data_IF_841092156751
#
_entry.id   IF_841092156751
#
_cell.length_a   1.000
_cell.length_b   1.000
_cell.length_c   1.000
_cell.angle_alpha   90.00
_cell.angle_beta   90.00
_cell.angle_gamma   90.00
#
_symmetry.space_group_name_H-M   'P 1'
#
loop_
_entity.id
_entity.type
_entity.pdbx_description
1 polymer ?
#
# COMPACT_ATOMS: atom_id res chain seq x y z
N UNK A 1 -65.79 66.15 -42.91
CA UNK A 1 -65.42 65.09 -41.52
C UNK A 1 -64.79 65.68 -40.76
N UNK A 2 -66.11 65.83 -39.60
CA UNK A 2 -65.92 65.54 -38.48
C UNK A 2 -65.09 66.51 -37.26
N UNK A 3 -65.67 66.92 -36.74
CA UNK A 3 -66.20 67.27 -34.97
C UNK A 3 -65.41 66.28 -34.49
N UNK A 4 -64.55 66.73 -33.13
CA UNK A 4 -65.40 67.27 -32.18
C UNK A 4 -64.67 67.81 -30.72
N UNK A 5 -64.48 68.99 -30.05
CA UNK A 5 -64.46 69.14 -28.28
C UNK A 5 -64.20 67.84 -27.38
N UNK A 6 -63.38 68.36 -26.39
CA UNK A 6 -63.54 67.97 -24.89
C UNK A 6 -61.94 68.11 -24.67
N UNK A 7 -62.00 69.18 -23.73
CA UNK A 7 -62.29 69.60 -22.18
C UNK A 7 -61.60 68.42 -21.02
N UNK A 8 -61.24 69.45 -19.86
CA UNK A 8 -60.41 68.94 -18.83
C UNK A 8 -60.95 67.54 -18.08
N UNK A 9 -59.72 67.47 -17.47
CA UNK A 9 -60.02 66.84 -16.19
C UNK A 9 -58.97 65.34 -15.56
N UNK A 10 -58.57 66.13 -14.52
CA UNK A 10 -58.55 64.91 -13.17
C UNK A 10 -57.86 64.04 -13.25
N UNK A 11 -56.95 64.36 -11.69
CA UNK A 11 -56.48 64.03 -10.67
C UNK A 11 -56.71 62.43 -10.74
N UNK A 12 -55.81 61.61 -10.34
CA UNK A 12 -55.63 60.29 -9.47
C UNK A 12 -54.08 60.12 -8.95
N UNK A 13 -54.38 59.55 -8.00
CA UNK A 13 -53.48 59.53 -6.52
C UNK A 13 -52.24 58.53 -6.78
N UNK A 14 -51.45 58.77 -5.80
CA UNK A 14 -49.95 57.95 -5.49
C UNK A 14 -50.86 57.04 -4.44
N UNK A 15 -50.44 55.95 -5.55
CA UNK A 15 -50.92 54.55 -4.32
C UNK A 15 -49.67 54.64 -3.48
N UNK A 16 -49.59 54.61 -1.99
CA UNK A 16 -48.15 53.93 -1.60
C UNK A 16 -48.60 52.27 -1.19
N UNK A 17 -47.25 51.72 -2.18
CA UNK A 17 -47.42 50.16 -1.82
C UNK A 17 -47.49 49.67 -0.47
N UNK A 18 -48.11 48.72 -0.17
CA UNK A 18 -48.20 48.09 1.41
C UNK A 18 -46.93 47.79 1.47
N UNK A 19 -45.88 48.41 2.17
CA UNK A 19 -44.53 47.54 2.74
C UNK A 19 -44.58 45.87 3.09
N UNK A 20 -43.99 44.63 2.73
CA UNK A 20 -44.27 43.54 2.94
C UNK A 20 -43.40 43.53 4.36
N UNK A 21 -44.60 42.79 5.65
CA UNK A 21 -44.19 42.78 6.63
C UNK A 21 -42.51 42.22 7.09
N UNK A 22 -41.53 43.15 7.59
CA UNK A 22 -40.88 42.14 7.92
C UNK A 22 -40.75 40.94 9.03
N UNK A 23 -39.68 40.13 8.22
CA UNK A 23 -39.72 39.03 8.79
C UNK A 23 -39.48 38.57 10.38
N UNK A 24 -40.00 38.10 10.40
CA UNK A 24 -40.14 37.74 12.44
C UNK A 24 -38.82 37.31 12.21
N UNK A 25 -37.97 38.17 13.24
CA UNK A 25 -36.62 37.40 13.40
C UNK A 25 -36.89 36.73 14.26
N UNK A 26 -37.64 36.17 15.66
CA UNK A 26 -37.84 35.54 16.62
C UNK A 26 -38.01 33.71 16.25
N UNK A 27 -38.10 33.17 15.28
CA UNK A 27 -38.38 31.76 15.00
C UNK A 27 -36.57 31.10 15.46
N UNK A 28 -37.12 29.87 16.25
CA UNK A 28 -35.85 29.24 16.76
C UNK A 28 -34.85 28.75 15.51
N UNK A 29 -33.60 29.51 15.26
CA UNK A 29 -32.81 29.34 14.52
C UNK A 29 -32.90 27.81 13.79
N UNK A 30 -32.83 26.91 12.54
CA UNK A 30 -32.42 25.92 12.98
C UNK A 30 -31.34 25.06 13.34
N UNK A 31 -31.40 24.08 14.08
CA UNK A 31 -30.39 23.23 14.57
C UNK A 31 -29.33 22.61 13.59
N UNK A 32 -28.75 23.40 13.38
CA UNK A 32 -27.25 22.81 12.91
C UNK A 32 -27.36 21.59 12.90
N UNK A 33 -27.67 20.21 12.20
CA UNK A 33 -27.00 18.97 12.33
C UNK A 33 -25.60 19.21 12.62
N UNK A 34 -24.81 19.08 13.42
CA UNK A 34 -23.62 19.09 13.44
C UNK A 34 -23.06 17.73 12.91
N UNK A 35 -21.41 17.74 12.29
CA UNK A 35 -21.07 16.18 11.33
C UNK A 35 -21.51 15.52 12.33
N UNK A 36 -22.28 14.01 12.13
CA UNK A 36 -22.14 12.73 12.56
C UNK A 36 -21.08 12.57 12.76
N UNK A 37 -20.14 12.99 14.08
CA UNK A 37 -18.88 12.82 14.79
C UNK A 37 -19.33 11.08 15.11
N UNK A 38 -18.99 9.59 13.86
CA UNK A 38 -18.81 8.60 13.45
C UNK A 38 -18.00 8.41 14.71
N UNK A 39 -18.50 7.38 15.59
CA UNK A 39 -17.48 6.86 16.91
C UNK A 39 -16.09 6.33 16.13
N UNK A 40 -14.98 6.59 16.07
CA UNK A 40 -13.79 5.98 15.83
C UNK A 40 -13.45 4.73 16.53
N UNK A 41 -13.54 3.57 15.77
CA UNK A 41 -13.34 2.40 16.83
C UNK A 41 -11.94 2.65 17.36
N UNK A 42 -11.78 1.59 18.53
CA UNK A 42 -10.58 1.87 19.23
C UNK A 42 -9.81 0.82 18.24
N UNK A 43 -8.31 1.57 18.78
CA UNK A 43 -6.97 1.78 18.08
C UNK A 43 -6.55 0.00 17.69
N UNK A 44 -7.23 -0.69 18.76
CA UNK A 44 -6.83 -2.07 18.94
C UNK A 44 -7.58 -2.67 18.24
N UNK A 45 -8.91 -2.46 17.96
CA UNK A 45 -9.69 -3.23 17.11
C UNK A 45 -9.24 -3.09 15.48
N UNK A 46 -8.81 -1.98 15.08
CA UNK A 46 -8.02 -2.27 13.56
C UNK A 46 -6.95 -3.13 13.49
N UNK A 47 -5.58 -2.75 14.53
CA UNK A 47 -4.36 -3.56 14.77
C UNK A 47 -4.69 -5.28 14.74
N UNK A 48 -5.92 -5.29 15.12
CA UNK A 48 -6.47 -6.86 15.45
C UNK A 48 -6.77 -7.08 14.31
N UNK A 49 -7.70 -6.28 13.65
CA UNK A 49 -8.02 -7.47 12.38
C UNK A 49 -7.05 -7.03 11.41
N UNK A 50 -6.07 -5.77 11.11
CA UNK A 50 -4.92 -5.75 10.01
C UNK A 50 -4.04 -7.37 9.93
N UNK A 51 -3.68 -7.50 11.53
CA UNK A 51 -2.64 -8.80 11.92
C UNK A 51 -3.94 -9.87 11.44
N UNK A 52 -4.97 -10.02 11.30
CA UNK A 52 -5.72 -11.24 10.99
C UNK A 52 -6.04 -11.43 9.46
N UNK A 53 -6.15 -10.38 8.96
CA UNK A 53 -5.83 -9.93 7.40
C UNK A 53 -5.03 -10.26 7.12
N UNK A 54 -3.72 -9.97 7.59
CA UNK A 54 -2.37 -10.39 7.13
C UNK A 54 -1.96 -11.92 7.25
N UNK A 55 -2.10 -12.92 8.76
CA UNK A 55 -2.47 -14.22 9.34
C UNK A 55 -3.18 -14.75 8.01
N UNK A 56 -4.30 -14.46 7.69
CA UNK A 56 -4.91 -15.09 6.42
C UNK A 56 -4.44 -15.23 4.98
N UNK A 57 -4.08 -13.98 4.90
CA UNK A 57 -3.21 -14.06 3.61
C UNK A 57 -1.92 -14.67 3.42
N UNK A 58 -1.14 -14.90 4.68
CA UNK A 58 -0.09 -15.20 4.52
C UNK A 58 0.03 -17.25 4.61
N UNK A 59 -1.27 -17.76 5.12
CA UNK A 59 -1.78 -19.25 5.43
C UNK A 59 -2.73 -19.52 3.53
N UNK A 60 -3.34 -18.60 3.39
CA UNK A 60 -4.31 -18.54 1.77
C UNK A 60 -3.32 -18.81 1.13
N UNK A 61 -2.03 -17.99 1.05
CA UNK A 61 -1.14 -17.99 -0.08
C UNK A 61 -0.26 -18.95 0.10
N UNK A 62 0.00 -19.61 1.24
CA UNK A 62 1.35 -20.58 1.83
C UNK A 62 0.41 -21.81 0.91
N UNK A 63 -0.39 -22.09 1.47
CA UNK A 63 -1.39 -23.21 1.05
C UNK A 63 -1.36 -23.35 -0.47
N UNK A 64 -1.97 -22.34 -1.26
CA UNK A 64 -2.14 -22.28 -2.78
C UNK A 64 -0.94 -22.09 -3.46
N UNK A 65 -0.02 -21.56 -2.79
CA UNK A 65 1.24 -22.23 -3.67
C UNK A 65 2.05 -23.35 -3.61
N UNK A 66 1.81 -24.09 -2.54
CA UNK A 66 2.39 -25.40 -1.88
C UNK A 66 1.47 -26.48 -2.43
N UNK A 67 0.25 -26.08 -2.74
CA UNK A 67 -0.57 -26.90 -3.81
C UNK A 67 -0.18 -26.38 -5.53
N UNK A 68 0.24 -25.30 -5.90
CA UNK A 68 1.27 -24.91 -6.64
C UNK A 68 2.52 -26.03 -7.46
N UNK A 69 3.09 -26.29 -6.07
CA UNK A 69 4.69 -27.04 -6.10
C UNK A 69 4.45 -28.28 -6.31
N UNK A 70 3.22 -28.90 -5.57
CA UNK A 70 3.28 -30.26 -5.54
C UNK A 70 2.30 -30.93 -6.55
N UNK A 71 1.78 -30.23 -7.08
CA UNK A 71 0.79 -30.09 -8.31
C UNK A 71 1.69 -30.12 -9.67
N UNK A 72 3.09 -29.69 -9.63
CA UNK A 72 3.91 -29.70 -10.59
C UNK A 72 4.00 -28.59 -11.76
N UNK A 73 3.00 -27.48 -11.19
CA UNK A 73 2.51 -25.98 -11.61
C UNK A 73 4.19 -24.78 -11.64
N UNK A 74 5.14 -25.38 -11.26
CA UNK A 74 6.18 -24.21 -10.72
C UNK A 74 7.43 -24.64 -11.80
N UNK A 75 7.35 -23.08 -12.31
CA UNK A 75 8.55 -23.45 -13.35
C UNK A 75 10.13 -23.56 -12.86
N UNK A 76 10.57 -24.49 -13.57
CA UNK A 76 12.02 -24.23 -12.92
C UNK A 76 13.14 -23.17 -13.63
N UNK A 77 12.94 -21.85 -14.06
CA UNK A 77 13.46 -21.09 -14.78
C UNK A 77 13.32 -20.31 -13.80
N UNK A 78 12.30 -19.83 -12.82
CA UNK A 78 12.45 -19.07 -11.08
C UNK A 78 12.45 -19.73 -10.25
N UNK A 79 11.67 -21.19 -9.99
CA UNK A 79 11.95 -21.61 -8.53
C UNK A 79 12.68 -22.56 -8.58
N UNK A 80 13.11 -23.00 -9.56
CA UNK A 80 14.14 -23.98 -9.82
C UNK A 80 15.78 -23.29 -9.53
N UNK A 81 15.60 -22.33 -10.29
CA UNK A 81 17.41 -21.31 -9.59
C UNK A 81 17.39 -21.42 -8.34
N UNK A 82 16.12 -20.14 -7.58
CA UNK A 82 16.60 -20.23 -6.32
C UNK A 82 16.62 -21.16 -5.78
N UNK A 83 16.20 -22.53 -5.79
CA UNK A 83 16.39 -23.57 -4.89
C UNK A 83 17.87 -24.42 -5.05
N UNK A 84 18.39 -24.30 -6.26
CA UNK A 84 19.29 -25.16 -6.52
C UNK A 84 20.79 -23.96 -5.99
N UNK A 85 20.78 -22.44 -6.46
CA UNK A 85 21.49 -21.37 -5.38
C UNK A 85 21.74 -21.87 -4.19
N UNK A 86 20.15 -21.82 -3.60
CA UNK A 86 20.27 -21.78 -2.41
C UNK A 86 20.62 -23.31 -1.76
N UNK A 87 20.42 -24.68 -2.35
CA UNK A 87 21.12 -25.72 -1.74
C UNK A 87 22.53 -26.25 -2.26
N UNK A 88 23.14 -25.47 -3.22
CA UNK A 88 24.25 -25.77 -3.35
C UNK A 88 25.23 -24.96 -2.85
N UNK A 89 24.86 -23.43 -2.36
CA UNK A 89 25.38 -22.89 -1.49
C UNK A 89 25.50 -23.14 0.32
N UNK A 90 24.76 -24.12 1.12
CA UNK A 90 24.66 -24.93 1.98
C UNK A 90 25.60 -26.13 1.67
N UNK A 91 25.96 -26.60 0.62
CA UNK A 91 26.44 -27.73 0.46
C UNK A 91 28.00 -27.14 -0.18
N UNK A 92 28.63 -26.04 0.01
CA UNK A 92 29.62 -25.87 -0.49
C UNK A 92 30.20 -24.92 -1.62
N UNK A 93 29.52 -25.44 -2.56
CA UNK A 93 29.05 -24.38 -3.99
C UNK A 93 28.13 -23.00 -3.66
N UNK A 94 29.30 -21.64 -3.68
CA UNK A 94 28.43 -20.86 -3.50
C UNK A 94 27.63 -20.45 -4.68
N UNK A 95 26.16 -20.65 -4.59
CA UNK A 95 25.30 -19.81 -5.39
C UNK A 95 25.36 -20.60 -6.74
N UNK A 96 25.65 -21.65 -6.85
CA UNK A 96 25.75 -22.50 -8.09
C UNK A 96 24.17 -22.79 -8.34
N UNK A 97 24.05 -22.66 -9.91
CA UNK A 97 22.99 -23.58 -10.59
C UNK A 97 22.62 -23.56 -11.67
N UNK A 98 22.32 -24.04 -12.55
CA UNK A 98 22.41 -25.29 -13.72
C UNK A 98 21.98 -24.41 -14.72
N UNK A 99 20.73 -23.42 -14.40
CA UNK A 99 20.12 -23.05 -15.62
C UNK A 99 20.96 -21.54 -16.39
N UNK A 100 21.41 -20.98 -15.55
CA UNK A 100 22.23 -19.79 -16.08
C UNK A 100 23.86 -20.34 -16.20
N UNK A 101 24.36 -21.68 -15.66
CA UNK A 101 25.45 -22.62 -16.15
C UNK A 101 24.96 -22.90 -17.70
N UNK A 102 24.34 -23.93 -17.89
CA UNK A 102 23.31 -23.89 -19.23
C UNK A 102 23.38 -22.71 -20.11
N UNK A 103 22.65 -22.14 -19.48
CA UNK A 103 22.50 -20.77 -20.80
C UNK A 103 23.19 -19.85 -20.67
N UNK A 104 23.76 -19.37 -20.30
CA UNK A 104 25.14 -18.41 -20.32
C UNK A 104 26.79 -18.78 -19.67
N UNK A 105 26.59 -19.78 -19.42
CA UNK A 105 28.19 -20.44 -19.22
C UNK A 105 28.35 -19.61 -17.58
N UNK A 106 28.25 -19.28 -16.80
CA UNK A 106 28.27 -18.87 -15.38
C UNK A 106 28.01 -19.72 -14.57
N UNK A 107 29.05 -19.75 -13.43
CA UNK A 107 29.03 -20.68 -12.51
C UNK A 107 28.52 -20.30 -11.09
N UNK A 108 27.79 -19.14 -11.06
CA UNK A 108 26.84 -18.81 -9.98
C UNK A 108 25.79 -17.93 -9.90
N UNK A 109 24.75 -17.85 -9.59
CA UNK A 109 23.27 -17.16 -9.76
C UNK A 109 24.24 -15.55 -9.52
N UNK A 110 25.08 -14.96 -8.80
CA UNK A 110 25.59 -13.93 -8.45
C UNK A 110 26.21 -13.67 -9.17
N UNK A 111 26.17 -14.18 -10.75
CA UNK A 111 26.76 -13.36 -12.04
C UNK A 111 26.02 -12.72 -12.60
N UNK A 112 24.91 -13.29 -12.37
CA UNK A 112 23.54 -12.50 -13.32
C UNK A 112 22.78 -11.80 -12.69
N UNK A 113 22.38 -12.33 -11.07
CA UNK A 113 21.79 -11.41 -10.39
C UNK A 113 22.79 -10.83 -8.88
N UNK A 114 23.19 -10.06 -8.90
CA UNK A 114 23.64 -9.33 -7.75
C UNK A 114 23.25 -9.08 -6.63
N UNK A 115 22.52 -9.63 -5.60
CA UNK A 115 21.30 -10.06 -4.71
C UNK A 115 22.14 -10.31 -3.74
N UNK A 116 22.52 -9.36 -2.48
CA UNK A 116 23.18 -10.02 -1.27
C UNK A 116 21.96 -10.61 -0.20
N UNK A 117 20.86 -10.11 -0.83
CA UNK A 117 19.25 -10.80 0.20
C UNK A 117 19.72 -12.06 0.07
N UNK A 118 20.33 -12.80 -0.93
CA UNK A 118 19.91 -14.74 -1.27
C UNK A 118 21.13 -15.26 -0.14
N UNK A 119 22.00 -14.48 0.57
CA UNK A 119 23.08 -14.76 1.29
C UNK A 119 22.08 -15.33 2.47
N UNK A 120 21.35 -13.79 3.12
CA UNK A 120 20.61 -13.99 4.40
C UNK A 120 19.38 -15.58 3.86
N UNK A 121 18.94 -15.21 3.05
CA UNK A 121 18.21 -16.74 2.26
C UNK A 121 19.10 -18.26 2.59
N UNK A 122 19.71 -18.17 2.26
CA UNK A 122 20.67 -19.43 2.53
C UNK A 122 20.90 -19.34 3.74
N UNK A 123 21.06 -18.35 4.89
CA UNK A 123 21.04 -18.91 5.77
C UNK A 123 19.97 -19.54 6.71
N UNK A 124 19.03 -18.94 5.99
CA UNK A 124 17.34 -19.33 6.02
C UNK A 124 17.01 -21.04 5.96
N UNK A 125 17.49 -20.78 4.80
CA UNK A 125 17.28 -22.32 3.64
C UNK A 125 18.34 -23.32 4.32
N UNK A 126 19.72 -22.56 4.73
CA UNK A 126 20.46 -24.23 5.94
C UNK A 126 19.83 -24.64 6.94
N UNK A 127 19.03 -23.98 7.61
CA UNK A 127 18.19 -24.76 9.03
C UNK A 127 16.63 -25.39 8.64
N UNK A 128 16.34 -25.43 7.22
CA UNK A 128 15.07 -25.36 7.01
C UNK A 128 15.11 -25.74 5.27
N UNK A 129 15.64 -26.76 4.50
CA UNK A 129 16.32 -26.58 3.37
C UNK A 129 15.25 -27.83 2.66
N UNK A 130 13.87 -26.73 2.19
CA UNK A 130 12.78 -27.13 1.29
C UNK A 130 12.22 -26.38 0.44
N UNK A 131 11.67 -26.47 -0.38
CA UNK A 131 10.43 -25.77 -1.32
C UNK A 131 9.69 -24.60 -0.38
N UNK A 132 9.11 -25.02 0.54
CA UNK A 132 7.92 -24.53 0.97
C UNK A 132 8.65 -23.60 2.46
N UNK A 133 9.94 -23.44 2.43
CA UNK A 133 10.90 -22.38 3.23
C UNK A 133 10.35 -21.30 2.44
N UNK A 134 10.98 -21.33 1.24
CA UNK A 134 10.94 -20.47 0.04
C UNK A 134 9.24 -19.93 -0.26
N UNK A 135 8.28 -20.50 -0.32
CA UNK A 135 7.17 -20.44 -0.39
C UNK A 135 6.30 -19.38 0.83
N UNK A 136 6.80 -20.23 2.05
CA UNK A 136 6.81 -19.83 3.11
C UNK A 136 7.12 -17.88 3.38
N UNK A 137 8.32 -17.96 3.20
CA UNK A 137 9.30 -16.56 3.20
C UNK A 137 8.84 -15.54 2.11
N UNK A 138 8.14 -15.70 0.76
CA UNK A 138 7.52 -14.68 -0.09
C UNK A 138 6.12 -14.54 0.47
N UNK A 139 5.29 -15.49 1.02
CA UNK A 139 3.85 -15.23 1.80
C UNK A 139 3.83 -14.44 2.55
N UNK A 140 5.30 -14.45 3.95
CA UNK A 140 5.11 -13.59 4.81
C UNK A 140 5.23 -12.24 4.47
N UNK A 141 6.51 -12.03 3.57
CA UNK A 141 6.81 -10.63 3.40
C UNK A 141 6.06 -10.02 2.46
N UNK A 142 5.57 -10.56 1.75
CA UNK A 142 4.16 -9.85 1.28
C UNK A 142 3.16 -9.84 1.59
N UNK A 143 2.96 -10.39 2.70
CA UNK A 143 1.69 -10.16 3.57
C UNK A 143 2.06 -9.33 5.14
N UNK A 144 3.25 -9.53 5.21
CA UNK A 144 3.63 -8.25 5.86
C UNK A 144 4.06 -6.64 5.50
N UNK A 145 3.74 -6.51 4.20
CA UNK A 145 3.97 -5.05 3.60
C UNK A 145 2.87 -4.25 3.97
N UNK A 146 1.63 -5.07 4.23
CA UNK A 146 0.02 -4.27 4.33
C UNK A 146 0.42 -3.63 5.69
N UNK A 147 1.40 -4.15 6.80
CA UNK A 147 1.50 -3.58 8.00
C UNK A 147 2.11 -1.85 7.68
N UNK A 148 3.53 -1.44 7.10
CA UNK A 148 3.41 -0.56 7.05
C UNK A 148 2.83 0.27 6.14
N UNK A 149 1.88 -0.39 4.94
CA UNK A 149 1.67 0.45 4.19
C UNK A 149 -0.10 0.85 5.46
N UNK A 150 -0.52 0.56 6.02
CA UNK A 150 -1.92 0.76 6.79
C UNK A 150 -0.61 1.41 7.43
N UNK A 151 0.20 1.95 8.24
CA UNK A 151 0.48 2.47 9.77
C UNK A 151 0.69 4.26 8.46
N UNK A 152 1.30 3.73 7.06
CA UNK A 152 1.75 5.04 6.15
C UNK A 152 0.45 5.63 5.72
N UNK A 153 -0.61 4.84 5.39
CA UNK A 153 -1.91 5.67 5.09
C UNK A 153 -2.09 6.25 6.38
N UNK A 154 -2.01 5.60 7.50
CA UNK A 154 -2.64 6.13 8.92
C UNK A 154 -2.30 7.75 8.70
N UNK A 155 -0.86 7.36 9.08
CA UNK A 155 -0.34 8.96 9.41
C UNK A 155 -0.35 10.08 8.16
N UNK A 156 -1.18 9.45 7.14
CA UNK A 156 -1.44 10.59 6.20
C UNK A 156 -2.82 11.23 6.14
N UNK A 157 -3.62 10.26 6.44
CA UNK A 157 -4.87 10.27 6.65
C UNK A 157 -5.48 10.76 8.01
N UNK A 158 -5.11 10.14 8.97
CA UNK A 158 -5.60 10.32 10.31
C UNK A 158 -6.41 9.81 10.30
N UNK A 159 -6.94 8.21 9.30
CA UNK A 159 -7.81 7.67 9.71
C UNK A 159 -7.41 5.84 10.04
N UNK A 160 -8.06 5.23 10.84
CA UNK A 160 -7.52 3.97 11.10
C UNK A 160 -8.45 3.06 10.04
N UNK A 161 -9.91 3.78 9.76
CA UNK A 161 -10.43 2.78 8.71
C UNK A 161 -9.96 3.34 7.38
N UNK A 162 -9.65 4.36 6.67
CA UNK A 162 -8.94 4.38 5.71
C UNK A 162 -7.67 3.67 5.50
N UNK A 163 -6.74 3.58 6.71
CA UNK A 163 -5.83 2.57 6.46
C UNK A 163 -6.19 1.28 6.46
N UNK A 164 -7.34 0.79 7.12
CA UNK A 164 -7.58 -0.60 6.96
C UNK A 164 -7.67 -1.04 5.60
N UNK A 165 -8.83 -0.12 5.09
CA UNK A 165 -9.21 -0.05 3.63
C UNK A 165 -8.22 -0.48 2.61
N UNK A 166 -7.20 0.41 2.72
CA UNK A 166 -5.84 0.83 1.68
C UNK A 166 -4.75 -0.87 2.28
N UNK A 167 -5.01 -1.01 3.28
CA UNK A 167 -4.24 -2.30 3.39
C UNK A 167 -4.96 -3.85 3.30
N UNK A 168 -6.38 -4.09 3.36
CA UNK A 168 -7.12 -4.78 2.66
C UNK A 168 -7.43 -4.73 1.27
N UNK A 169 -7.41 -3.67 0.87
CA UNK A 169 -6.98 -3.38 -0.73
C UNK A 169 -6.02 -3.96 -1.23
N UNK A 170 -4.47 -3.87 -0.80
CA UNK A 170 -3.41 -3.88 -1.36
C UNK A 170 -3.26 -6.17 -1.09
N UNK A 171 -3.95 -6.42 0.14
CA UNK A 171 -3.84 -7.76 0.24
C UNK A 171 -4.87 -8.78 -0.65
N UNK A 172 -5.98 -7.74 -1.25
CA UNK A 172 -6.63 -8.58 -2.38
C UNK A 172 -6.33 -8.45 -4.05
N UNK A 173 -5.26 -6.97 -4.27
CA UNK A 173 -4.88 -6.74 -5.59
C UNK A 173 -4.61 -8.00 -6.21
N UNK A 174 -5.54 -8.37 -7.34
CA UNK A 174 -5.28 -9.19 -8.32
C UNK A 174 -4.59 -9.27 -8.93
N UNK A 175 -3.15 -8.19 -9.38
CA UNK A 175 -2.33 -7.97 -9.51
C UNK A 175 -0.76 -8.77 -8.83
N UNK A 176 -1.33 -8.30 -7.23
CA UNK A 176 -0.59 -8.58 -5.99
C UNK A 176 -0.25 -10.20 -6.02
N UNK A 177 -1.51 -10.84 -6.10
CA UNK A 177 -2.48 -11.83 -6.07
C UNK A 177 -1.76 -12.99 -7.24
N UNK A 178 -1.53 -12.70 -8.29
CA UNK A 178 -0.84 -12.94 -9.69
C UNK A 178 0.62 -13.13 -9.22
N UNK A 179 0.88 -12.06 -8.80
CA UNK A 179 2.46 -12.45 -8.46
C UNK A 179 2.42 -13.11 -7.36
N UNK A 180 1.93 -13.47 -6.41
CA UNK A 180 1.86 -14.29 -5.31
C UNK A 180 2.06 -15.75 -5.66
N UNK A 181 0.87 -15.70 -6.65
CA UNK A 181 0.91 -16.99 -7.65
C UNK A 181 1.64 -17.86 -8.13
N UNK A 182 2.67 -16.68 -8.66
CA UNK A 182 4.02 -16.52 -9.25
C UNK A 182 5.16 -17.76 -8.30
N UNK A 183 5.87 -17.78 -9.46
CA UNK A 183 7.12 -18.36 -8.33
C UNK A 183 8.00 -17.91 -8.06
N UNK A 184 8.55 -18.15 -6.92
CA UNK A 184 9.44 -17.35 -5.68
C UNK A 184 10.49 -16.75 -6.34
N UNK A 185 10.69 -15.31 -6.23
CA UNK A 185 10.83 -13.89 -6.62
C UNK A 185 11.86 -12.38 -5.96
N UNK A 186 12.63 -12.56 -5.81
CA UNK A 186 13.38 -11.48 -4.87
C UNK A 186 12.57 -10.28 -4.86
N UNK A 187 11.73 -9.73 -6.00
CA UNK A 187 10.74 -8.84 -6.50
C UNK A 187 9.72 -8.46 -5.50
N UNK A 188 9.35 -9.98 -4.49
CA UNK A 188 8.61 -9.89 -3.54
C UNK A 188 8.62 -9.41 -2.14
N UNK A 189 9.86 -9.00 -1.83
CA UNK A 189 10.21 -8.49 -0.91
C UNK A 189 10.34 -6.66 -0.80
N UNK A 190 9.83 -5.96 -2.02
CA UNK A 190 9.75 -4.61 -2.52
C UNK A 190 8.70 -4.20 -1.77
N UNK A 191 7.29 -4.52 -1.96
CA UNK A 191 6.42 -3.76 -1.06
C UNK A 191 6.51 -3.70 0.71
N UNK A 192 7.06 -4.44 0.72
CA UNK A 192 7.49 -4.67 2.40
C UNK A 192 8.63 -2.95 2.96
N UNK A 193 9.92 -3.18 1.72
CA UNK A 193 10.62 -2.32 1.93
C UNK A 193 11.04 -0.98 1.39
N UNK A 194 9.59 -0.69 0.74
CA UNK A 194 9.31 0.28 -0.01
C UNK A 194 8.07 1.13 0.79
N UNK A 195 7.21 0.41 1.08
CA UNK A 195 6.00 1.26 2.32
C UNK A 195 6.90 0.82 4.12
N UNK A 196 7.65 0.30 4.15
CA UNK A 196 8.75 0.87 5.34
C UNK A 196 9.56 1.57 5.46
N UNK A 197 10.45 2.40 4.01
CA UNK A 197 10.88 3.11 3.73
C UNK A 197 9.97 4.67 3.88
N UNK A 198 9.08 4.92 2.94
CA UNK A 198 8.47 5.36 2.81
C UNK A 198 7.89 5.48 4.64
N UNK A 199 7.25 5.31 5.47
CA UNK A 199 6.84 4.91 6.76
C UNK A 199 7.35 5.68 7.54
N UNK A 200 9.09 5.80 7.12
CA UNK A 200 10.29 5.88 8.41
C UNK A 200 10.22 7.28 7.51
N UNK A 201 10.30 7.61 6.59
CA UNK A 201 10.62 9.02 5.61
C UNK A 201 9.60 10.23 6.51
N UNK A 202 8.38 9.60 6.46
CA UNK A 202 7.31 10.71 6.66
C UNK A 202 7.22 10.57 7.77
N UNK A 203 8.23 10.03 9.15
CA UNK A 203 8.63 9.77 10.64
C UNK A 203 9.20 10.72 10.67
N UNK A 204 9.72 11.48 9.53
CA UNK A 204 11.45 11.92 9.49
C UNK A 204 12.81 11.55 10.28
N UNK A 205 12.17 9.57 10.41
CA UNK A 205 13.83 8.71 10.70
C UNK A 205 14.30 8.62 9.37
N UNK A 206 14.83 9.37 9.04
CA UNK A 206 15.45 9.48 7.97
C UNK A 206 17.20 8.22 8.00
N UNK A 207 17.75 8.13 8.84
CA UNK A 207 18.44 6.44 9.16
C UNK A 207 17.84 5.64 9.20
N UNK A 208 16.67 5.35 9.47
CA UNK A 208 15.70 3.82 9.12
C UNK A 208 15.54 3.69 8.09
N UNK A 209 14.85 5.32 7.29
CA UNK A 209 14.30 5.22 5.65
C UNK A 209 15.83 4.75 5.02
N UNK A 210 16.89 5.38 5.10
CA UNK A 210 18.31 5.31 4.65
C UNK A 210 18.28 3.72 4.60
N UNK A 211 18.85 3.40 5.94
CA UNK A 211 18.52 1.66 6.14
C UNK A 211 18.09 0.62 5.61
N UNK A 212 16.46 0.87 5.13
CA UNK A 212 15.22 -0.44 4.53
C UNK A 212 15.78 0.11 2.87
N UNK A 213 16.21 1.97 2.67
CA UNK A 213 16.32 1.46 1.30
C UNK A 213 17.76 0.75 0.78
N UNK A 214 18.72 1.12 1.59
CA UNK A 214 19.81 0.20 1.36
C UNK A 214 19.91 -1.79 1.53
N UNK A 215 18.56 -1.99 1.90
CA UNK A 215 18.79 -3.14 1.98
C UNK A 215 17.39 -3.34 0.96
N UNK A 216 16.39 -2.80 0.20
CA UNK A 216 16.47 -2.66 -1.14
C UNK A 216 17.42 -2.76 -2.59
N UNK A 217 18.24 -1.93 -2.17
CA UNK A 217 19.32 -1.89 -3.09
C UNK A 217 19.95 -3.58 -3.08
N UNK A 218 20.37 -4.05 -2.12
CA UNK A 218 21.12 -4.87 -1.77
C UNK A 218 20.02 -6.24 -2.06
N UNK A 219 18.42 -6.53 -1.78
CA UNK A 219 17.68 -7.20 -2.59
C UNK A 219 18.04 -7.48 -3.81
N UNK A 220 18.04 -6.44 -4.75
CA UNK A 220 17.72 -5.84 -6.36
C UNK A 220 18.45 -5.12 -6.95
N UNK A 221 19.14 -5.34 -7.95
CA UNK A 221 19.63 -4.34 -8.60
C UNK A 221 18.74 -3.01 -9.10
N UNK A 222 17.48 -3.40 -9.34
CA UNK A 222 17.04 -1.78 -9.60
C UNK A 222 16.38 -1.22 -8.39
N UNK A 223 17.33 -0.01 -8.17
CA UNK A 223 16.80 1.00 -7.08
C UNK A 223 15.69 1.61 -7.31
N UNK A 224 14.55 2.24 -6.71
CA UNK A 224 13.82 3.60 -6.99
C UNK A 224 15.02 4.68 -6.96
N UNK A 225 14.91 5.09 -8.11
CA UNK A 225 15.72 6.91 -7.97
C UNK A 225 14.61 7.44 -7.75
N UNK A 226 13.75 7.60 -6.58
CA UNK A 226 13.10 8.65 -6.51
C UNK A 226 13.33 9.82 -6.03
N UNK A 227 12.72 10.70 -6.48
CA UNK A 227 13.02 12.16 -6.60
C UNK A 227 11.88 12.70 -5.81
N UNK A 228 11.94 12.64 -4.72
CA UNK A 228 10.91 13.16 -3.30
C UNK A 228 10.32 14.66 -3.66
N UNK A 229 9.19 14.79 -3.11
CA UNK A 229 8.58 16.08 -3.12
C UNK A 229 7.89 16.15 -1.86
N UNK A 230 8.14 17.32 -1.12
CA UNK A 230 7.90 17.20 0.16
C UNK A 230 6.07 17.76 0.39
N UNK A 231 5.93 16.95 0.33
CA UNK A 231 4.33 16.86 0.50
C UNK A 231 3.92 15.94 1.87
N UNK A 232 4.55 15.21 2.31
CA UNK A 232 4.24 14.42 3.79
C UNK A 232 4.97 15.76 4.43
N UNK A 233 5.83 16.68 4.84
CA UNK A 233 6.47 17.80 5.24
C UNK A 233 5.11 18.95 6.07
N UNK A 234 4.22 18.49 5.00
CA UNK A 234 3.26 20.09 5.87
C UNK A 234 1.85 19.23 6.48
N UNK A 235 2.52 18.58 7.72
CA UNK A 235 1.64 18.96 8.86
C UNK A 235 2.32 20.32 9.36
N UNK A 236 0.98 20.97 9.70
CA UNK A 236 0.62 22.35 10.57
C UNK A 236 1.19 21.92 11.65
N UNK A 237 2.47 22.57 12.47
CA UNK A 237 2.73 22.56 13.71
C UNK A 237 1.43 22.29 14.67
N UNK A 238 1.50 21.96 15.82
CA UNK A 238 0.44 22.38 17.05
C UNK A 238 0.67 23.70 17.28
N UNK A 239 -0.30 24.20 17.52
CA UNK A 239 -0.26 25.81 17.78
C UNK A 239 -0.28 26.11 19.37
N UNK A 240 0.49 26.95 19.62
CA UNK A 240 1.63 27.43 20.42
C UNK A 240 0.81 27.40 22.18
#
# INVERSE_FOLDING_TARGET
>A
MTRAVTIDGNLSPSIEDPHPPSPNRDGPAPRSRGPVQGSELSPRFYITVLLALVSAYVAISFVMTSIRFTGFFTENWDFGIFQQALWSTTHGHILFEAGDYELLGVSSFFQVHPSFLIFVLAGIYWIAPSAYTLLAIQSLVVGLAAIPLFLLTRSITGSGRKALWVAAAFLVWLPLLSSQMYDFHLEAFLPLELFGMFLFWCQRRFWSAAGVATIAMLTLEVGPALRLRDRCLLRPSPPP
#
